data_IF_736238455471
#
_entry.id   IF_736238455471
#
_cell.length_a   1.000
_cell.length_b   1.000
_cell.length_c   1.000
_cell.angle_alpha   90.00
_cell.angle_beta   90.00
_cell.angle_gamma   90.00
#
_symmetry.space_group_name_H-M   'P 1'
#
loop_
_entity.id
_entity.type
_entity.pdbx_description
1 polymer ?
#
# COMPACT_ATOMS: atom_id res chain seq x y z
N UNK A 1 7.15 -11.29 -6.28
CA UNK A 1 6.56 -11.43 -7.36
C UNK A 1 6.96 -12.01 -8.31
N UNK A 2 8.39 -11.98 -8.91
CA UNK A 2 9.23 -12.79 -10.14
C UNK A 2 8.66 -13.96 -10.08
N UNK A 3 9.08 -14.80 -8.96
CA UNK A 3 8.79 -16.23 -8.80
C UNK A 3 7.22 -17.17 -9.30
N UNK A 4 6.33 -16.13 -9.18
CA UNK A 4 4.81 -16.18 -9.48
C UNK A 4 4.66 -15.97 -10.59
N UNK A 5 5.33 -14.81 -11.58
CA UNK A 5 5.02 -14.41 -12.76
C UNK A 5 5.68 -15.78 -13.55
N UNK A 6 6.81 -16.13 -13.38
CA UNK A 6 7.75 -17.16 -14.00
C UNK A 6 6.52 -18.84 -13.93
N UNK A 7 6.06 -18.80 -12.89
CA UNK A 7 5.31 -20.16 -13.16
C UNK A 7 3.97 -19.81 -13.28
N UNK A 8 3.76 -18.40 -14.05
CA UNK A 8 2.69 -18.32 -14.92
C UNK A 8 3.17 -18.15 -16.62
N UNK A 9 4.64 -18.42 -16.89
CA UNK A 9 5.10 -18.23 -18.34
C UNK A 9 5.25 -16.83 -18.51
N UNK A 10 4.96 -15.91 -17.27
CA UNK A 10 5.03 -14.38 -17.73
C UNK A 10 6.34 -13.71 -17.24
N UNK A 11 7.56 -13.43 -18.16
CA UNK A 11 8.81 -13.28 -18.64
C UNK A 11 8.66 -11.72 -17.66
N UNK A 12 9.71 -11.46 -16.69
CA UNK A 12 9.55 -10.13 -16.12
C UNK A 12 11.13 -9.46 -15.70
N UNK A 13 11.40 -8.11 -15.60
CA UNK A 13 11.90 -7.71 -15.44
C UNK A 13 11.85 -6.98 -14.04
N UNK A 14 12.98 -7.07 -12.88
CA UNK A 14 12.48 -6.48 -11.79
C UNK A 14 13.41 -5.19 -11.53
N UNK A 15 13.28 -4.62 -11.15
CA UNK A 15 14.37 -3.06 -10.81
C UNK A 15 13.80 -3.01 -9.31
N UNK A 16 15.33 -3.13 -8.71
CA UNK A 16 15.23 -2.85 -7.21
C UNK A 16 15.98 -1.28 -6.80
N UNK A 17 14.84 -0.51 -6.34
CA UNK A 17 15.35 1.16 -6.31
C UNK A 17 15.45 1.09 -4.92
N UNK A 18 16.94 1.41 -4.50
CA UNK A 18 17.59 1.73 -3.37
C UNK A 18 17.25 3.01 -2.68
N UNK A 19 17.88 3.15 -1.49
CA UNK A 19 17.55 4.30 -0.60
C UNK A 19 18.21 5.48 -1.31
N UNK A 20 19.29 5.48 -2.46
CA UNK A 20 20.09 6.53 -2.69
C UNK A 20 20.38 6.25 -4.56
N UNK A 21 19.33 5.17 -5.21
CA UNK A 21 18.80 5.19 -6.66
C UNK A 21 17.89 6.10 -6.66
N UNK A 22 18.67 7.07 -7.88
CA UNK A 22 17.70 7.69 -8.62
C UNK A 22 15.83 7.07 -8.90
N UNK A 23 14.89 7.21 -9.03
CA UNK A 23 13.89 6.50 -9.57
C UNK A 23 14.13 6.77 -11.11
N UNK A 24 14.09 5.11 -11.53
CA UNK A 24 13.99 5.21 -13.28
C UNK A 24 12.80 5.75 -13.94
N UNK A 25 12.87 5.97 -14.84
CA UNK A 25 11.95 6.49 -16.29
C UNK A 25 10.41 5.22 -16.05
N UNK A 26 9.15 5.83 -15.55
CA UNK A 26 8.11 4.62 -15.46
C UNK A 26 7.28 4.65 -16.51
N UNK A 27 7.72 5.28 -17.37
CA UNK A 27 7.11 4.81 -18.71
C UNK A 27 6.80 3.49 -19.18
N UNK A 28 7.89 2.63 -18.59
CA UNK A 28 8.11 1.10 -18.99
C UNK A 28 7.68 -0.01 -18.34
N UNK A 29 7.19 1.04 -17.28
CA UNK A 29 6.88 0.14 -15.96
C UNK A 29 5.47 -0.13 -15.52
N UNK A 30 5.43 -1.36 -15.72
CA UNK A 30 4.10 -2.05 -15.43
C UNK A 30 3.13 -1.86 -14.36
N UNK A 31 4.15 -2.20 -13.07
CA UNK A 31 3.74 -2.49 -11.90
C UNK A 31 5.29 -1.72 -10.90
N UNK A 32 4.41 -0.99 -10.03
CA UNK A 32 5.01 -0.24 -9.31
C UNK A 32 4.64 -1.29 -7.39
N UNK A 33 5.76 -1.70 -6.69
CA UNK A 33 5.42 -2.15 -5.42
C UNK A 33 6.50 -1.43 -4.29
N UNK A 34 5.71 -1.01 -3.85
CA UNK A 34 6.13 -0.30 -2.45
C UNK A 34 5.91 -1.28 -1.01
N UNK A 35 6.76 -1.62 -0.41
CA UNK A 35 6.51 -2.79 0.86
C UNK A 35 6.38 -1.86 2.16
N UNK A 36 6.19 -2.69 3.21
CA UNK A 36 6.41 -1.75 4.42
C UNK A 36 7.98 -2.02 5.33
N UNK A 37 7.67 -1.18 5.83
CA UNK A 37 9.13 -0.78 7.03
C UNK A 37 8.77 -0.85 8.52
N UNK A 38 9.92 -0.59 9.12
CA UNK A 38 9.88 -0.09 10.70
C UNK A 38 9.92 1.46 10.23
N UNK A 39 9.38 2.21 11.31
CA UNK A 39 8.84 3.65 11.16
C UNK A 39 10.05 4.58 10.64
N UNK A 40 11.19 4.27 11.12
CA UNK A 40 12.45 4.74 10.71
C UNK A 40 12.82 4.62 9.47
N UNK A 41 12.71 3.57 8.51
CA UNK A 41 12.85 2.75 7.40
C UNK A 41 11.63 3.71 6.50
N UNK A 42 10.44 3.76 7.31
CA UNK A 42 9.63 4.62 6.46
C UNK A 42 9.93 6.42 6.05
N UNK A 43 9.88 7.10 7.46
CA UNK A 43 10.46 8.33 7.47
C UNK A 43 12.02 8.38 5.90
N UNK A 44 12.98 7.42 6.03
CA UNK A 44 13.86 7.48 4.96
C UNK A 44 12.88 7.44 3.15
N UNK A 45 12.02 6.54 3.39
CA UNK A 45 11.69 6.19 2.04
C UNK A 45 10.56 7.30 1.93
N UNK A 46 9.76 7.87 2.54
CA UNK A 46 8.76 9.01 2.28
C UNK A 46 9.37 9.82 1.70
N UNK A 47 10.77 10.58 2.63
CA UNK A 47 12.02 11.58 1.85
C UNK A 47 12.15 11.28 0.47
N UNK A 48 12.20 10.48 -0.07
CA UNK A 48 13.18 9.85 -1.22
C UNK A 48 12.07 9.84 -2.32
N UNK A 49 10.48 9.41 -1.57
CA UNK A 49 9.32 9.00 -2.93
C UNK A 49 9.09 10.81 -3.24
N UNK A 50 9.01 11.72 -1.55
CA UNK A 50 8.86 13.19 -2.17
C UNK A 50 9.57 13.44 -3.38
N UNK A 51 10.27 13.34 -3.58
CA UNK A 51 11.06 13.80 -4.61
C UNK A 51 10.42 13.52 -6.11
N UNK A 52 9.64 12.24 -5.72
CA UNK A 52 8.94 11.49 -6.95
C UNK A 52 7.71 11.79 -7.03
N UNK A 53 7.25 12.93 -6.06
CA UNK A 53 5.45 12.62 -6.13
C UNK A 53 4.91 13.21 -7.22
N UNK A 54 5.29 13.94 -8.02
CA UNK A 54 4.54 14.24 -9.35
C UNK A 54 4.37 12.78 -9.99
N UNK A 55 6.16 12.43 -10.47
CA UNK A 55 5.98 11.28 -11.48
C UNK A 55 5.52 9.51 -10.66
N UNK A 56 4.73 9.95 -9.79
CA UNK A 56 4.44 8.81 -9.40
C UNK A 56 2.89 8.78 -9.38
N UNK A 57 2.54 9.99 -8.93
CA UNK A 57 0.63 10.44 -9.50
C UNK A 57 0.50 10.25 -10.92
N UNK A 58 1.76 11.22 -11.65
CA UNK A 58 1.17 10.60 -12.88
C UNK A 58 1.50 9.37 -13.51
N UNK A 59 2.23 8.55 -13.57
CA UNK A 59 2.06 7.05 -13.49
C UNK A 59 0.88 6.42 -12.88
N UNK A 60 0.15 6.82 -12.01
CA UNK A 60 -1.16 6.44 -11.50
C UNK A 60 -2.08 6.75 -12.39
N UNK A 61 -2.30 7.91 -12.42
CA UNK A 61 -3.50 9.32 -13.57
C UNK A 61 -3.49 8.46 -14.99
N UNK A 62 -2.14 7.75 -15.54
CA UNK A 62 -2.26 7.28 -16.58
C UNK A 62 -2.22 5.98 -16.85
N UNK A 63 -3.19 5.15 -15.76
CA UNK A 63 -3.28 3.76 -15.34
C UNK A 63 -2.30 2.54 -14.86
N UNK A 64 -1.27 3.60 -14.72
CA UNK A 64 -0.07 2.60 -13.63
C UNK A 64 -0.61 1.82 -13.02
N UNK A 65 0.07 0.45 -12.62
CA UNK A 65 -0.45 -0.33 -11.35
C UNK A 65 0.77 -0.26 -10.52
N UNK A 66 0.13 0.44 -9.08
CA UNK A 66 0.70 0.13 -7.84
C UNK A 66 0.11 -0.56 -7.09
N UNK A 67 1.07 -1.63 -6.35
CA UNK A 67 0.68 -2.30 -4.88
C UNK A 67 1.73 -1.19 -3.90
N UNK A 68 1.10 -0.99 -3.13
CA UNK A 68 1.52 -0.49 -1.51
C UNK A 68 1.20 -0.89 -0.71
N UNK A 69 2.04 -1.62 0.32
CA UNK A 69 2.20 -2.46 1.99
C UNK A 69 2.24 -1.80 2.67
N UNK A 70 1.49 -1.92 3.88
CA UNK A 70 1.26 -1.78 4.86
C UNK A 70 1.85 -0.20 5.24
N UNK A 71 3.21 0.10 5.94
CA UNK A 71 3.69 1.55 5.73
C UNK A 71 3.90 1.70 4.23
N UNK A 72 3.98 1.60 3.32
CA UNK A 72 3.70 1.86 1.88
C UNK A 72 2.54 2.31 1.60
N UNK A 73 1.55 1.68 1.99
CA UNK A 73 0.03 2.32 1.76
C UNK A 73 -0.07 3.67 2.85
N UNK A 74 0.19 3.61 4.18
CA UNK A 74 0.17 4.55 4.78
C UNK A 74 0.66 5.82 4.32
N UNK A 75 2.37 5.75 3.67
CA UNK A 75 2.91 6.86 2.76
C UNK A 75 2.10 7.29 1.76
N UNK A 76 1.20 6.93 1.37
CA UNK A 76 0.59 7.38 -0.30
C UNK A 76 -0.12 8.39 0.64
N UNK A 77 -1.13 8.44 1.48
CA UNK A 77 -1.64 9.06 2.22
C UNK A 77 -1.29 10.50 2.36
N UNK A 78 -2.43 11.53 3.17
CA UNK A 78 -2.06 13.02 3.78
C UNK A 78 -1.15 12.99 4.63
N UNK A 79 -1.14 12.01 5.65
CA UNK A 79 -0.22 11.44 7.11
C UNK A 79 -0.41 10.34 7.62
N UNK A 80 0.84 10.56 8.30
CA UNK A 80 0.66 8.58 9.04
C UNK A 80 1.30 9.70 10.27
N UNK A 81 0.06 9.25 11.74
CA UNK A 81 0.53 9.71 12.75
C UNK A 81 1.51 8.54 13.77
N UNK A 82 2.49 8.77 14.08
CA UNK A 82 3.05 8.47 15.00
C UNK A 82 2.81 8.80 16.64
N UNK A 83 3.07 8.12 17.72
CA UNK A 83 3.10 8.28 18.79
C UNK A 83 3.69 9.59 19.35
N UNK A 84 5.05 9.72 18.41
CA UNK A 84 5.91 10.66 18.79
C UNK A 84 5.43 11.83 17.69
N UNK A 85 5.30 11.06 16.58
CA UNK A 85 5.31 12.54 15.53
C UNK A 85 4.37 12.28 14.78
N UNK A 86 4.52 13.08 13.42
CA UNK A 86 3.59 13.28 12.61
C UNK A 86 4.22 13.04 11.21
N UNK A 87 4.05 12.09 10.59
CA UNK A 87 4.71 11.82 9.12
C UNK A 87 4.22 12.66 7.76
N UNK A 88 4.21 13.60 6.91
CA UNK A 88 3.41 14.19 6.14
C UNK A 88 3.53 12.88 5.07
N UNK A 89 2.55 12.53 4.33
CA UNK A 89 2.37 11.38 3.48
C UNK A 89 2.90 12.27 2.09
N UNK A 90 2.39 11.46 1.09
CA UNK A 90 2.96 12.14 -0.37
C UNK A 90 1.65 12.48 -1.14
N UNK A 91 0.43 12.73 0.12
CA UNK A 91 -0.98 13.14 -0.40
C UNK A 91 -1.40 12.23 -1.98
N UNK A 92 -1.23 11.64 -2.40
CA UNK A 92 -1.49 11.01 -3.59
C UNK A 92 -3.03 10.46 -3.56
N UNK A 93 -3.19 9.81 -2.55
CA UNK A 93 -4.61 9.11 -1.52
C UNK A 93 -5.07 10.05 -0.85
N UNK A 94 -6.38 10.15 -0.97
CA UNK A 94 -7.20 10.90 0.22
C UNK A 94 -7.28 10.09 1.19
N UNK A 95 -6.15 9.36 1.90
CA UNK A 95 -6.61 8.70 3.42
C UNK A 95 -5.34 9.22 4.35
N UNK A 96 -5.37 8.80 5.79
CA UNK A 96 -4.57 9.07 6.71
C UNK A 96 -4.78 7.90 7.83
N UNK A 97 -3.61 8.17 8.34
CA UNK A 97 -3.45 6.82 9.45
C UNK A 97 -2.58 7.63 10.41
N UNK A 98 -3.84 6.88 11.84
CA UNK A 98 -3.34 7.28 13.20
C UNK A 98 -3.52 6.05 13.96
N UNK A 99 -2.69 6.34 15.21
CA UNK A 99 -2.20 5.30 15.76
C UNK A 99 -3.29 4.71 16.47
N UNK A 100 -3.44 3.18 16.44
CA UNK A 100 -4.03 2.77 17.02
C UNK A 100 -3.93 2.16 18.47
N UNK A 101 -4.68 1.91 19.27
CA UNK A 101 -4.87 1.09 20.59
C UNK A 101 -4.32 -0.09 20.35
N UNK A 102 -2.74 -0.61 20.46
CA UNK A 102 -2.24 -2.06 20.18
C UNK A 102 -2.12 -1.70 18.71
N UNK A 103 -1.92 -2.95 18.71
CA UNK A 103 -1.63 -4.11 17.13
C UNK A 103 -2.90 -4.73 16.68
N UNK A 104 -3.00 -4.46 15.50
CA UNK A 104 -4.25 -5.68 14.78
C UNK A 104 -2.92 -7.07 13.98
N UNK A 105 -3.62 -7.70 14.88
CA UNK A 105 -2.65 -8.81 14.17
C UNK A 105 -3.42 -10.30 14.42
N UNK A 106 -3.57 -10.54 13.08
CA UNK A 106 -4.40 -12.39 12.77
C UNK A 106 -4.84 -12.49 11.25
N UNK A 107 -5.34 -13.40 10.96
CA UNK A 107 -5.93 -14.03 10.09
C UNK A 107 -7.13 -12.49 8.98
N UNK A 108 -7.24 -12.63 7.94
CA UNK A 108 -7.87 -11.55 7.26
C UNK A 108 -8.60 -12.32 6.39
N UNK A 109 -10.07 -12.23 5.65
CA UNK A 109 -10.81 -12.97 4.29
C UNK A 109 -11.26 -11.56 4.00
N UNK A 110 -10.93 -11.03 2.98
CA UNK A 110 -11.50 -10.04 2.18
C UNK A 110 -12.40 -10.42 0.92
N UNK A 111 -13.61 -10.09 0.94
CA UNK A 111 -14.16 -10.19 -0.69
C UNK A 111 -13.87 -9.07 -1.68
N UNK A 112 -13.49 -9.18 -3.10
CA UNK A 112 -13.05 -7.97 -3.51
C UNK A 112 -13.87 -8.22 -4.83
N UNK A 113 -14.97 -7.15 -4.86
CA UNK A 113 -15.54 -7.53 -5.90
C UNK A 113 -15.25 -6.96 -7.53
N UNK A 114 -13.89 -6.76 -7.43
CA UNK A 114 -13.00 -6.60 -8.79
C UNK A 114 -12.61 -7.83 -9.07
N UNK A 115 -12.95 -8.72 -8.49
CA UNK A 115 -12.61 -10.55 -8.63
C UNK A 115 -13.75 -10.82 -9.12
N UNK A 116 -13.95 -12.01 -10.25
CA UNK A 116 -14.82 -12.80 -10.45
C UNK A 116 -14.91 -13.82 -9.28
N UNK A 117 -16.20 -14.15 -9.40
CA UNK A 117 -16.97 -15.51 -8.57
C UNK A 117 -15.98 -16.24 -9.85
N UNK A 118 -15.92 -17.68 -8.97
CA UNK A 118 -15.61 -17.70 -7.50
C UNK A 118 -14.41 -17.49 -6.59
N UNK A 119 -13.49 -16.83 -7.37
CA UNK A 119 -12.26 -16.30 -6.71
C UNK A 119 -12.62 -14.80 -6.58
N UNK A 120 -13.43 -14.16 -5.91
CA UNK A 120 -13.01 -13.24 -5.38
C UNK A 120 -13.18 -12.90 -3.68
N UNK A 121 -12.55 -14.13 -3.32
CA UNK A 121 -12.03 -13.93 -1.67
C UNK A 121 -10.98 -14.06 -2.13
N UNK A 122 -10.35 -13.21 -1.14
CA UNK A 122 -9.08 -13.22 -0.84
C UNK A 122 -8.57 -13.32 0.92
N UNK A 123 -7.49 -14.15 0.74
CA UNK A 123 -7.19 -14.49 2.37
C UNK A 123 -5.52 -14.14 2.47
N UNK A 124 -5.67 -13.71 3.88
CA UNK A 124 -4.36 -12.67 4.15
C UNK A 124 -4.16 -12.75 5.41
N UNK A 125 -2.59 -12.19 6.13
CA UNK A 125 -2.85 -11.61 7.43
C UNK A 125 -2.15 -10.22 7.87
N UNK A 126 -3.32 -9.94 8.51
CA UNK A 126 -3.17 -8.29 8.97
C UNK A 126 -2.22 -8.65 10.53
N UNK A 127 -1.04 -7.26 10.35
CA UNK A 127 -0.22 -7.00 11.50
C UNK A 127 0.26 -5.45 11.43
N UNK A 128 -0.46 -4.16 11.95
CA UNK A 128 -0.30 -3.51 11.75
C UNK A 128 -0.81 -2.55 13.14
N UNK A 129 -0.18 -1.43 13.55
CA UNK A 129 -0.60 -0.83 14.44
C UNK A 129 -1.29 0.89 14.35
N UNK A 130 -1.35 1.31 13.01
CA UNK A 130 -1.95 2.01 12.30
C UNK A 130 -3.37 1.90 12.20
N UNK A 131 -4.19 3.18 11.83
CA UNK A 131 -5.80 2.77 11.75
C UNK A 131 -5.97 3.46 10.53
N UNK A 132 -6.26 3.70 9.16
CA UNK A 132 -6.09 3.73 8.02
C UNK A 132 -7.58 4.12 7.86
N UNK A 133 -7.64 5.63 7.82
CA UNK A 133 -9.35 6.31 7.32
C UNK A 133 -9.01 6.52 5.35
N UNK A 134 -9.97 6.00 4.60
CA UNK A 134 -10.28 6.49 2.88
C UNK A 134 -11.37 7.22 3.55
N UNK A 135 -10.79 8.16 2.44
CA UNK A 135 -12.20 9.47 2.28
C UNK A 135 -12.94 8.84 1.18
N UNK A 136 -12.65 8.96 -0.11
CA UNK A 136 -13.85 9.40 -1.46
C UNK A 136 -13.50 8.10 -2.11
N UNK A 137 -12.31 7.06 -1.48
CA UNK A 137 -11.97 6.00 -2.25
C UNK A 137 -12.70 4.79 -2.13
N UNK A 138 -12.77 4.12 -3.35
CA UNK A 138 -13.04 2.67 -3.09
C UNK A 138 -12.28 1.89 -2.31
N UNK A 139 -12.49 1.24 -1.57
CA UNK A 139 -11.67 0.24 -0.65
C UNK A 139 -11.37 -1.02 -1.88
N UNK A 140 -10.15 -2.15 -1.32
CA UNK A 140 -9.75 -2.80 -1.85
C UNK A 140 -10.64 -4.29 -1.59
N UNK A 141 -11.17 -4.19 -0.28
CA UNK A 141 -12.28 -5.42 -0.49
C UNK A 141 -13.15 -4.94 0.91
N UNK A 142 -13.93 -5.65 1.27
CA UNK A 142 -15.01 -5.73 2.28
C UNK A 142 -14.38 -7.15 3.07
N UNK A 143 -14.16 -7.09 4.30
CA UNK A 143 -13.68 -7.67 5.35
C UNK A 143 -14.89 -8.40 5.75
N UNK A 144 -14.30 -9.77 5.62
CA UNK A 144 -15.21 -11.07 5.88
C UNK A 144 -15.28 -11.18 7.59
N UNK A 145 -13.88 -11.49 7.52
CA UNK A 145 -13.09 -11.90 9.32
C UNK A 145 -11.81 -11.26 9.20
N UNK A 146 -11.75 -10.86 10.61
CA UNK A 146 -10.68 -9.77 10.89
C UNK A 146 -11.19 -8.51 10.74
N UNK A 147 -9.75 -7.58 10.95
CA UNK A 147 -10.21 -6.24 11.45
C UNK A 147 -10.19 -5.06 9.94
N UNK A 148 -9.49 -5.40 9.18
CA UNK A 148 -9.24 -4.43 8.16
C UNK A 148 -8.62 -3.04 8.70
N UNK A 149 -8.42 -1.99 8.09
CA UNK A 149 -7.69 -0.98 7.66
C UNK A 149 -8.15 0.21 9.14
N UNK A 150 -9.20 -0.82 10.16
CA UNK A 150 -9.22 -0.08 11.54
C UNK A 150 -10.11 -1.09 11.93
N UNK A 151 -10.05 -0.57 13.62
CA UNK A 151 -11.20 -1.48 14.39
C UNK A 151 -12.53 -1.69 13.79
N UNK A 152 -12.53 -3.03 13.20
CA UNK A 152 -13.87 -3.47 12.79
C UNK A 152 -14.78 -2.43 12.19
N UNK A 153 -14.13 -2.06 11.11
CA UNK A 153 -14.11 -0.62 10.02
C UNK A 153 -14.89 -1.68 8.62
N UNK A 154 -14.82 -2.77 8.16
CA UNK A 154 -15.48 -3.77 7.56
C UNK A 154 -14.93 -3.89 5.96
N UNK A 155 -13.77 -2.76 5.55
CA UNK A 155 -13.10 -2.66 4.85
C UNK A 155 -11.43 -2.94 4.71
N UNK A 156 -11.12 -3.30 3.72
CA UNK A 156 -9.03 -2.98 3.82
C UNK A 156 -8.91 -2.40 2.48
N UNK A 157 -7.37 -2.03 2.70
CA UNK A 157 -7.06 -1.17 1.49
C UNK A 157 -7.94 0.04 0.76
#
# INVERSE_FOLDING_TARGET
MRKRLEWRGIDCEVAAVRRDDPLADLSDVDVILIGGGGDNEQLYVCKHLMEYKNELRNYIEDNGSLIAICGGYQLLGNYYKLQNETIKGLEILDIYTETGNGRLIGDIILEADFLNEPHNLIVGFENHGGRTYIGSHTPFGKVLYGNGNSDNCGYDG
#
